data_IF_320184243866
#
_entry.id   IF_320184243866
#
_cell.length_a   1.000
_cell.length_b   1.000
_cell.length_c   1.000
_cell.angle_alpha   90.00
_cell.angle_beta   90.00
_cell.angle_gamma   90.00
#
_symmetry.space_group_name_H-M   'P 1'
#
loop_
_entity.id
_entity.type
_entity.pdbx_description
1 polymer ?
#
# COMPACT_ATOMS: atom_id res chain seq x y z
N UNK A 1 -0.06 11.71 6.30
CA UNK A 1 1.17 10.42 6.32
C UNK A 1 0.82 9.50 5.06
N UNK A 2 1.80 9.24 4.00
CA UNK A 2 0.94 8.67 2.68
C UNK A 2 0.66 7.17 3.84
N UNK A 3 -0.65 6.90 3.28
CA UNK A 3 -1.36 5.10 3.40
C UNK A 3 -0.87 4.46 2.15
N UNK A 4 0.43 3.78 1.82
CA UNK A 4 0.16 3.03 0.90
C UNK A 4 -0.80 1.65 1.14
N UNK A 5 -1.26 1.34 0.02
CA UNK A 5 -1.86 -0.44 0.28
C UNK A 5 -1.10 -1.19 -0.52
N UNK A 6 -1.29 -2.32 -0.21
CA UNK A 6 -0.52 -3.35 -0.48
C UNK A 6 -1.67 -4.69 -0.86
N UNK A 7 -1.08 -5.55 -2.20
CA UNK A 7 -2.18 -6.61 -2.25
C UNK A 7 -1.11 -7.80 -2.56
N UNK A 8 -0.75 -8.99 -2.04
CA UNK A 8 -0.17 -9.67 -1.63
C UNK A 8 -1.21 -10.80 -3.35
N UNK A 9 0.31 -10.92 -4.26
CA UNK A 9 0.03 -11.46 -5.15
C UNK A 9 -0.04 -13.37 -4.96
N UNK A 10 0.22 -13.91 -4.20
CA UNK A 10 0.26 -15.21 -3.38
C UNK A 10 -1.22 -15.43 -3.23
N UNK A 11 -1.68 -14.89 -1.95
CA UNK A 11 -2.97 -15.00 -1.29
C UNK A 11 -3.96 -14.21 -1.36
N UNK A 12 -3.65 -13.18 -2.11
CA UNK A 12 -5.14 -12.15 -2.46
C UNK A 12 -5.47 -11.53 -1.25
N UNK A 13 -4.44 -11.35 -0.35
CA UNK A 13 -4.95 -10.50 1.00
C UNK A 13 -4.64 -9.07 0.84
N UNK A 14 -5.25 -8.27 0.82
CA UNK A 14 -4.53 -6.65 1.03
C UNK A 14 -4.63 -6.43 2.55
N UNK A 15 -3.64 -5.35 2.54
CA UNK A 15 -3.26 -5.09 3.39
C UNK A 15 -2.85 -3.22 3.36
N UNK A 16 -3.19 -1.97 4.20
CA UNK A 16 -2.80 -0.88 4.21
C UNK A 16 -1.55 -0.62 5.05
N UNK A 17 -0.78 -0.27 4.64
CA UNK A 17 0.75 0.14 5.33
C UNK A 17 0.63 1.45 5.56
N UNK A 18 0.97 2.10 6.96
CA UNK A 18 1.54 3.78 6.73
C UNK A 18 2.90 3.56 6.56
N UNK A 19 3.57 3.96 5.70
CA UNK A 19 5.62 3.81 5.95
C UNK A 19 5.87 5.29 5.43
N UNK A 20 6.71 5.68 6.30
CA UNK A 20 7.78 6.72 5.66
C UNK A 20 8.08 6.72 4.57
N UNK A 21 8.70 7.40 3.73
CA UNK A 21 9.67 7.44 2.43
C UNK A 21 11.12 6.59 2.35
N UNK A 22 11.80 6.76 3.67
CA UNK A 22 12.67 6.16 4.07
C UNK A 22 12.33 4.29 4.64
N UNK A 23 10.96 4.02 4.73
CA UNK A 23 10.52 2.54 4.60
C UNK A 23 9.96 1.81 3.25
N UNK A 24 10.29 3.08 2.43
CA UNK A 24 9.63 2.45 1.08
C UNK A 24 11.01 1.92 0.05
N UNK A 25 11.85 2.89 0.48
CA UNK A 25 13.42 2.50 0.21
C UNK A 25 14.51 1.36 0.88
N UNK A 26 13.56 1.20 1.78
CA UNK A 26 14.09 -0.32 2.71
C UNK A 26 13.64 -1.32 1.72
N UNK A 27 12.58 -1.35 0.84
CA UNK A 27 12.11 -2.49 0.11
C UNK A 27 11.67 -3.38 0.64
N UNK A 28 11.96 -4.08 1.80
CA UNK A 28 11.55 -5.46 2.75
C UNK A 28 10.15 -4.99 3.44
N UNK A 29 8.79 -5.15 2.51
CA UNK A 29 7.24 -5.87 2.81
C UNK A 29 7.19 -6.78 2.12
N UNK A 30 6.75 -7.90 3.16
CA UNK A 30 6.03 -8.90 3.60
C UNK A 30 4.83 -9.48 3.60
N UNK A 31 3.75 -10.36 3.14
CA UNK A 31 2.53 -10.40 3.40
C UNK A 31 2.77 -11.36 4.72
N UNK A 32 2.08 -10.38 5.82
CA UNK A 32 2.08 -10.78 6.91
C UNK A 32 0.88 -12.89 7.82
N UNK A 33 0.55 -12.98 5.97
CA UNK A 33 -0.23 -13.91 5.98
C UNK A 33 0.52 -14.87 5.56
N UNK A 34 1.27 -14.68 4.22
CA UNK A 34 1.82 -15.82 3.77
C UNK A 34 3.29 -15.80 3.45
N UNK A 35 3.81 -14.75 4.39
CA UNK A 35 5.37 -14.52 4.50
C UNK A 35 5.95 -14.39 2.99
N UNK A 36 5.52 -13.89 2.17
CA UNK A 36 5.34 -13.96 0.68
C UNK A 36 6.24 -12.67 0.39
N UNK A 37 6.98 -12.70 -0.08
CA UNK A 37 7.57 -10.77 -0.39
C UNK A 37 7.26 -10.72 -2.12
N UNK A 38 6.33 -11.52 -2.69
CA UNK A 38 5.16 -11.21 -3.70
C UNK A 38 4.07 -10.07 -3.19
N UNK A 39 4.48 -8.77 -3.14
CA UNK A 39 3.61 -8.41 -2.81
C UNK A 39 3.40 -6.74 -3.92
N UNK A 40 2.23 -6.57 -4.46
CA UNK A 40 1.68 -5.39 -5.42
C UNK A 40 1.38 -4.30 -4.12
N UNK A 41 2.22 -2.91 -4.96
CA UNK A 41 1.77 -1.94 -4.34
C UNK A 41 0.31 -1.48 -4.85
N UNK A 42 -0.60 -1.28 -4.38
CA UNK A 42 -1.98 -1.12 -4.89
C UNK A 42 -1.62 0.39 -4.66
N UNK A 43 -1.71 1.47 -5.40
CA UNK A 43 -1.51 2.78 -5.20
C UNK A 43 -3.25 3.09 -5.57
N UNK A 44 -3.79 3.16 -4.10
CA UNK A 44 -5.26 3.99 -4.23
C UNK A 44 -4.82 5.50 -4.84
N UNK A 45 -5.04 5.54 -6.19
CA UNK A 45 -5.11 6.65 -6.63
C UNK A 45 -6.08 7.71 -5.47
N UNK A 46 -5.26 8.85 -5.01
CA UNK A 46 -6.06 9.95 -4.09
C UNK A 46 -7.02 10.65 -4.97
N UNK A 47 -7.94 10.08 -5.25
CA UNK A 47 -9.07 11.02 -5.48
C UNK A 47 -9.22 12.35 -4.54
N UNK A 48 -8.43 13.60 -4.59
CA UNK A 48 -9.04 14.56 -4.34
C UNK A 48 -10.29 14.60 -4.47
N UNK A 49 -11.32 14.44 -3.56
CA UNK A 49 -12.14 14.84 -3.46
C UNK A 49 -12.45 16.57 -3.32
N UNK A 50 -12.40 17.18 -4.68
CA UNK A 50 -12.61 18.76 -4.73
C UNK A 50 -13.55 18.95 -4.79
N UNK A 51 -14.23 19.30 -3.16
CA UNK A 51 -15.23 19.81 -2.80
C UNK A 51 -15.45 21.17 -3.77
N UNK A 52 -16.37 20.55 -4.97
CA UNK A 52 -17.01 22.11 -5.77
C UNK A 52 -17.48 22.43 -5.03
N UNK A 53 -17.05 23.47 -4.17
CA UNK A 53 -17.78 24.35 -3.12
C UNK A 53 -18.67 25.10 -5.11
N UNK A 54 -20.19 24.66 -5.11
CA UNK A 54 -20.89 25.42 -5.77
C UNK A 54 -20.82 27.04 -4.62
#
# INVERSE_FOLDING_TARGET
>A
MPTYEYLCSQCGHEFTRIMSFSEYEAGKVTCPKCNSTEVKQQMTAFISKTSRKS
#
